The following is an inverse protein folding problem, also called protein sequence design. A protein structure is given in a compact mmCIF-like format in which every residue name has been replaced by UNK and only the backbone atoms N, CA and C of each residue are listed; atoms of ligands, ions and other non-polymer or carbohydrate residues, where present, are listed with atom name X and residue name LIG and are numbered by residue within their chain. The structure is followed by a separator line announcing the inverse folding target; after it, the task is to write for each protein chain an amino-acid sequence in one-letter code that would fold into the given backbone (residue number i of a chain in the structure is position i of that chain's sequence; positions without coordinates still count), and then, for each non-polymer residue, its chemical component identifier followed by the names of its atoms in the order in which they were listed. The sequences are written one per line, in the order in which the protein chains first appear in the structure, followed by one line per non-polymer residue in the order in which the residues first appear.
data_IF_929881612954
#
_entry.id   IF_929881612954
#
_cell.length_a   1.000
_cell.length_b   1.000
_cell.length_c   1.000
_cell.angle_alpha   90.00
_cell.angle_beta   90.00
_cell.angle_gamma   90.00
#
_symmetry.space_group_name_H-M   'P 1'
#
loop_
_entity.id
_entity.type
_entity.pdbx_description
1 polymer ?
#
# COMPACT_ATOMS: atom_id res chain seq x y z
N UNK A 1 -0.39 14.06 1.45
CA UNK A 1 -0.31 12.45 1.15
C UNK A 1 -0.68 12.15 0.21
N UNK A 2 -0.15 11.46 -0.49
CA UNK A 2 0.09 10.33 -1.77
C UNK A 2 -0.32 8.97 -1.13
N UNK A 3 -1.79 8.64 -1.59
CA UNK A 3 -1.17 7.00 -1.29
C UNK A 3 -1.42 6.09 -2.71
N UNK A 4 -0.61 5.08 -2.64
CA UNK A 4 -0.75 4.26 -3.97
C UNK A 4 -1.68 3.02 -3.26
N UNK A 5 -2.90 2.57 -3.94
CA UNK A 5 -3.72 1.62 -3.08
C UNK A 5 -3.70 0.68 -5.08
N UNK A 6 -3.18 -0.76 -4.43
CA UNK A 6 -2.99 -1.84 -5.62
C UNK A 6 -3.85 -2.79 -5.14
N UNK A 7 -5.14 -3.03 -6.22
CA UNK A 7 -6.10 -4.50 -5.53
C UNK A 7 -6.51 -4.65 -7.14
N UNK A 8 -6.15 -5.77 -7.29
CA UNK A 8 -6.99 -6.66 -8.88
C UNK A 8 -8.67 -6.16 -8.65
N UNK A 9 -9.13 -6.14 -7.35
CA UNK A 9 -10.67 -6.62 -7.50
C UNK A 9 -11.26 -4.71 -7.40
N UNK A 10 -11.86 -4.72 -8.32
CA UNK A 10 -12.20 -3.46 -8.85
C UNK A 10 -13.17 -2.49 -7.71
N UNK A 11 -14.10 -3.36 -7.31
CA UNK A 11 -15.34 -3.22 -6.10
C UNK A 11 -14.16 -2.86 -5.23
N UNK A 12 -13.60 -3.54 -4.56
CA UNK A 12 -13.09 -3.02 -3.40
C UNK A 12 -11.69 -2.06 -3.16
N UNK A 13 -11.40 -2.08 -4.56
CA UNK A 13 -10.57 -0.67 -4.82
C UNK A 13 -11.37 0.75 -4.38
N UNK A 14 -12.41 0.46 -5.60
CA UNK A 14 -13.04 1.84 -5.30
C UNK A 14 -14.20 2.11 -4.27
N UNK A 15 -14.53 1.00 -3.41
CA UNK A 15 -15.12 1.20 -1.82
C UNK A 15 -14.03 1.89 -0.88
N UNK A 16 -12.55 1.24 -0.93
CA UNK A 16 -11.17 1.59 -0.14
C UNK A 16 -10.85 3.46 -0.50
N UNK A 17 -11.11 3.15 -2.00
CA UNK A 17 -10.78 4.73 -2.74
C UNK A 17 -11.74 5.70 -2.16
N UNK A 18 -12.86 5.49 -2.24
CA UNK A 18 -13.85 6.44 -1.54
C UNK A 18 -13.77 6.87 -0.32
N UNK A 19 -13.63 5.95 0.31
CA UNK A 19 -13.58 5.85 1.80
C UNK A 19 -12.11 6.46 1.94
N UNK A 20 -11.02 6.57 1.74
CA UNK A 20 -9.85 7.13 1.86
C UNK A 20 -10.12 8.60 1.88
N UNK A 21 -10.95 8.98 0.66
CA UNK A 21 -10.92 9.99 0.17
C UNK A 21 -11.94 11.26 0.84
N UNK A 22 -12.35 10.12 1.15
CA UNK A 22 -13.74 10.97 2.40
C UNK A 22 -13.25 11.64 3.58
N UNK A 23 -12.38 11.15 3.79
CA UNK A 23 -11.34 11.05 4.95
C UNK A 23 -10.48 12.06 4.26
N UNK A 24 -9.89 13.27 3.36
CA UNK A 24 -9.02 14.13 2.49
C UNK A 24 -7.69 13.49 2.31
N UNK A 25 -7.46 12.26 2.31
CA UNK A 25 -6.62 11.30 1.81
C UNK A 25 -6.73 11.08 0.17
N UNK A 26 -5.19 11.29 -0.53
CA UNK A 26 -5.26 11.40 -1.89
C UNK A 26 -4.44 10.23 -2.63
N UNK A 27 -5.55 9.26 -3.17
CA UNK A 27 -5.72 8.30 -3.10
C UNK A 27 -5.46 8.00 -5.10
N UNK A 28 -4.22 7.07 -5.33
CA UNK A 28 -4.52 6.69 -6.43
C UNK A 28 -4.56 5.24 -6.65
N UNK A 29 -5.38 4.64 -6.94
CA UNK A 29 -6.09 3.43 -6.99
C UNK A 29 -5.86 2.56 -8.26
N UNK A 30 -5.08 1.31 -8.26
CA UNK A 30 -4.60 0.61 -9.65
C UNK A 30 -4.75 -0.54 -9.48
N UNK A 31 -5.25 -1.03 -10.73
CA UNK A 31 -5.42 -2.69 -10.54
C UNK A 31 -4.11 -3.70 -10.51
N UNK A 32 -3.11 -3.21 -10.71
CA UNK A 32 -1.38 -4.03 -10.83
C UNK A 32 -0.39 -3.04 -10.60
N UNK A 33 0.33 -4.03 -9.90
CA UNK A 33 1.57 -3.57 -10.00
C UNK A 33 2.29 -3.23 -11.06
N UNK A 34 2.29 -3.65 -12.01
CA UNK A 34 2.79 -2.99 -13.28
C UNK A 34 2.22 -0.99 -13.27
N UNK A 35 0.91 -1.05 -13.42
CA UNK A 35 0.46 0.17 -13.17
C UNK A 35 1.19 1.37 -12.25
N UNK A 36 1.53 0.70 -11.26
CA UNK A 36 2.11 1.11 -10.00
C UNK A 36 3.47 1.27 -10.17
N UNK A 37 4.35 0.57 -10.97
CA UNK A 37 5.66 0.75 -11.14
C UNK A 37 5.77 2.14 -12.53
N UNK A 38 4.70 2.09 -13.44
CA UNK A 38 4.52 2.60 -14.55
C UNK A 38 4.01 4.28 -14.13
N UNK A 39 3.42 4.03 -12.48
CA UNK A 39 3.54 5.92 -11.78
C UNK A 39 4.78 6.27 -11.48
N UNK A 40 5.35 5.39 -10.94
CA UNK A 40 6.78 5.59 -10.08
C UNK A 40 7.56 5.70 -11.46
N UNK A 41 7.94 5.11 -12.16
CA UNK A 41 8.49 5.94 -13.32
C UNK A 41 8.25 7.28 -14.13
N UNK A 42 7.08 7.28 -13.59
CA UNK A 42 6.70 9.08 -14.15
C UNK A 42 7.19 10.02 -13.00
N UNK A 43 7.05 9.72 -11.83
CA UNK A 43 7.98 10.78 -10.93
C UNK A 43 6.59 10.36 -9.70
N UNK A 44 5.71 10.25 -9.93
CA UNK A 44 4.89 9.89 -8.61
C UNK A 44 5.21 9.15 -7.31
N UNK A 45 5.53 9.24 -6.28
CA UNK A 45 6.41 8.85 -5.22
C UNK A 45 4.85 9.11 -3.59
N UNK A 46 4.58 7.97 -3.48
CA UNK A 46 3.98 7.65 -2.64
C UNK A 46 4.52 8.36 -1.22
N UNK A 47 3.60 8.31 -0.43
CA UNK A 47 4.12 8.37 1.15
C UNK A 47 3.91 7.42 1.72
N UNK A 48 2.82 6.50 1.28
CA UNK A 48 1.95 5.20 2.12
C UNK A 48 1.73 4.56 0.43
N UNK A 49 2.28 3.12 0.11
CA UNK A 49 1.81 1.73 -0.65
C UNK A 49 1.03 1.47 0.07
N UNK A 50 -0.33 1.27 -0.40
CA UNK A 50 -1.03 0.21 -0.05
C UNK A 50 -1.47 -0.97 -0.98
N UNK A 51 -0.97 -2.77 -0.70
CA UNK A 51 -1.15 -3.01 -1.72
C UNK A 51 -1.83 -4.61 -1.17
N UNK A 52 -2.46 -5.31 -2.08
CA UNK A 52 -2.34 -6.77 -2.03
C UNK A 52 -1.52 -7.42 -2.05
N UNK A 53 -1.11 -8.36 -1.44
CA UNK A 53 0.25 -9.50 -1.96
C UNK A 53 -0.56 -10.03 -3.10
N UNK A 54 -1.46 -10.82 -3.40
CA UNK A 54 -1.50 -11.61 -4.47
C UNK A 54 -2.47 -10.66 -5.14
N UNK A 55 -2.03 -10.31 -6.53
CA UNK A 55 -2.59 -9.83 -7.33
C UNK A 55 -2.70 -10.25 -8.71
N UNK A 56 -2.74 -11.51 -8.77
CA UNK A 56 -3.14 -12.75 -9.49
C UNK A 56 -1.56 -13.01 -10.82
N UNK A 57 -1.89 -13.13 -12.05
CA UNK A 57 -0.49 -12.93 -12.88
C UNK A 57 0.32 -11.87 -12.72
N UNK A 58 1.38 -11.73 -13.15
CA UNK A 58 2.43 -10.91 -13.21
C UNK A 58 3.29 -10.48 -12.00
N UNK A 59 3.52 -9.46 -11.69
CA UNK A 59 4.09 -8.63 -10.35
C UNK A 59 3.44 -9.06 -9.17
N UNK A 60 3.71 -9.16 -8.10
CA UNK A 60 2.82 -9.64 -6.51
C UNK A 60 3.08 -8.34 -6.09
N UNK A 61 2.38 -7.74 -5.22
CA UNK A 61 2.58 -6.87 -3.76
C UNK A 61 3.52 -7.16 -3.34
N UNK A 62 4.51 -8.36 -2.90
CA UNK A 62 5.34 -8.30 -2.19
C UNK A 62 6.57 -7.41 -3.66
N UNK A 63 6.87 -8.08 -4.38
CA UNK A 63 7.55 -7.76 -5.72
C UNK A 63 7.53 -6.08 -5.27
N UNK A 64 6.17 -5.59 -5.38
CA UNK A 64 6.18 -4.09 -5.59
C UNK A 64 6.27 -3.24 -4.56
N UNK A 65 6.57 -3.85 -3.25
CA UNK A 65 7.21 -3.53 -1.87
C UNK A 65 8.35 -3.41 -2.41
N UNK A 66 9.15 -5.01 -2.63
CA UNK A 66 10.59 -4.45 -2.79
C UNK A 66 10.90 -3.39 -3.66
N UNK A 67 10.23 -3.25 -4.39
CA UNK A 67 10.57 -2.29 -5.91
C UNK A 67 10.44 -0.34 -5.25
N UNK A 68 9.41 -0.51 -4.21
CA UNK A 68 9.12 0.54 -3.81
C UNK A 68 10.28 0.82 -2.86
N UNK A 69 10.24 -0.14 -2.09
CA UNK A 69 11.46 0.00 -0.50
C UNK A 69 12.75 0.63 -1.44
N UNK A 70 13.42 -0.05 -2.60
CA UNK A 70 14.34 0.05 -2.93
C UNK A 70 14.66 1.60 -3.66
N UNK A 71 13.58 2.18 -4.43
CA UNK A 71 13.58 3.64 -4.90
C UNK A 71 12.93 4.84 -3.84
N UNK A 72 12.53 3.98 -3.27
CA UNK A 72 12.05 5.25 -2.14
C UNK A 72 12.23 4.81 -0.63
N UNK A 73 13.06 4.52 -0.30
CA UNK A 73 13.09 4.03 1.25
C UNK A 73 12.53 4.37 2.43
N UNK A 74 12.29 6.19 2.16
CA UNK A 74 10.89 6.66 3.50
C UNK A 74 9.67 6.31 3.25
N UNK A 75 9.33 5.83 1.74
CA UNK A 75 7.63 5.19 1.92
C UNK A 75 7.19 3.96 3.04
N UNK A 76 6.25 4.72 3.45
CA UNK A 76 5.86 2.89 4.16
C UNK A 76 5.12 2.11 3.40
N UNK A 77 5.10 0.79 3.90
CA UNK A 77 4.26 -0.36 2.58
C UNK A 77 3.11 -1.24 4.04
N UNK A 78 2.14 -0.88 3.44
CA UNK A 78 0.69 -1.70 3.97
C UNK A 78 0.95 -3.20 3.19
N UNK A 79 1.15 -4.01 3.66
CA UNK A 79 0.54 -5.28 2.95
C UNK A 79 -0.61 -5.82 3.23
N UNK A 80 -1.58 -6.12 2.60
CA UNK A 80 -2.86 -6.68 2.65
C UNK A 80 -2.65 -8.13 2.20
N UNK A 81 -3.34 -9.04 2.98
CA UNK A 81 -3.32 -10.35 2.72
C UNK A 81 -4.47 -11.25 3.69
N UNK A 82 -5.24 -11.90 2.89
CA UNK A 82 -6.45 -13.28 3.24
C UNK A 82 -5.32 -14.02 4.52
N UNK A 83 -4.10 -14.44 4.58
CA UNK A 83 -3.34 -15.19 5.42
C UNK A 83 -2.58 -14.40 6.15
N UNK A 84 -2.12 -15.10 7.41
CA UNK A 84 -1.42 -14.31 8.42
C UNK A 84 0.49 -13.84 7.93
N UNK A 85 0.52 -12.96 8.38
CA UNK A 85 2.37 -12.46 8.22
C UNK A 85 2.98 -13.64 8.10
N UNK A 86 4.02 -13.81 7.39
CA UNK A 86 5.28 -14.90 7.35
C UNK A 86 5.98 -13.69 7.66
N UNK A 87 7.24 -14.62 8.31
CA UNK A 87 8.43 -13.91 8.81
C UNK A 87 9.66 -13.67 7.68
N UNK A 88 9.28 -14.02 6.43
CA UNK A 88 9.86 -13.73 5.57
C UNK A 88 9.69 -12.01 4.89
N UNK A 89 8.23 -11.28 5.16
CA UNK A 89 8.21 -10.13 5.22
C UNK A 89 9.04 -9.16 5.93
N UNK A 90 9.68 -9.64 6.70
CA UNK A 90 10.53 -8.86 7.43
C UNK A 90 11.77 -7.97 6.85
N UNK A 91 11.80 -9.11 5.34
CA UNK A 91 13.29 -8.40 4.79
C UNK A 91 13.15 -7.30 4.26
N UNK A 92 11.72 -6.70 4.10
CA UNK A 92 11.22 -5.97 3.38
C UNK A 92 11.56 -3.92 4.41
N UNK A 93 12.18 -4.74 5.89
CA UNK A 93 12.29 -3.37 6.52
C UNK A 93 11.24 -3.27 7.62
N UNK A 94 11.60 -1.74 8.32
CA UNK A 94 11.31 -1.23 9.07
C UNK A 94 9.95 -0.63 8.71
N UNK A 95 9.43 -0.59 7.65
CA UNK A 95 8.42 0.89 7.10
C UNK A 95 7.51 -0.08 7.00
N UNK A 96 7.23 -1.51 7.30
CA UNK A 96 6.17 -2.55 6.90
C UNK A 96 4.89 -2.36 7.73
N UNK A 97 3.97 -2.41 7.42
CA UNK A 97 2.49 -2.55 8.21
C UNK A 97 1.68 -3.68 7.66
N UNK A 98 1.06 -5.15 8.08
CA UNK A 98 0.48 -6.05 7.92
C UNK A 98 -0.86 -6.00 8.13
N UNK A 99 -1.80 -5.76 7.06
CA UNK A 99 -3.24 -5.56 7.56
C UNK A 99 -3.52 -7.40 7.01
N UNK A 100 -4.57 -8.14 7.88
CA UNK A 100 -5.20 -9.04 7.55
C UNK A 100 -7.22 -8.97 7.13
N UNK A 101 -6.76 -9.41 6.10
CA UNK A 101 -8.68 -9.50 5.74
C UNK A 101 -9.22 -10.76 6.05
N UNK A 102 -10.71 -10.08 6.63
CA UNK A 102 -11.23 -9.10 6.61
C UNK A 102 -11.00 -7.80 7.32
N UNK A 103 -10.48 -6.90 6.61
CA UNK A 103 -10.69 -5.48 8.27
C UNK A 103 -11.58 -4.45 7.59
N UNK A 104 -12.47 -3.54 8.58
CA UNK A 104 -13.11 -2.24 8.09
C UNK A 104 -12.10 -1.36 6.83
N UNK A 105 -13.29 -0.87 6.20
CA UNK A 105 -12.13 0.50 5.76
C UNK A 105 -11.52 1.46 6.14
N UNK A 106 -12.38 1.90 7.72
CA UNK A 106 -11.95 2.36 8.70
C UNK A 106 -10.60 2.31 9.78
N UNK A 107 -10.33 0.71 9.48
CA UNK A 107 -9.24 0.22 10.14
C UNK A 107 -7.54 0.76 8.85
N UNK A 108 -8.24 0.61 7.73
CA UNK A 108 -7.24 0.88 6.40
C UNK A 108 -6.45 2.12 6.63
N UNK A 109 -7.70 3.44 6.74
CA UNK A 109 -7.41 4.49 7.27
C UNK A 109 -6.75 4.85 8.41
N UNK A 110 -7.13 4.54 9.40
CA UNK A 110 -5.69 4.39 10.84
C UNK A 110 -4.52 3.82 10.13
N UNK A 111 -4.43 3.15 9.62
CA UNK A 111 -3.50 2.74 9.62
C UNK A 111 -2.67 3.30 8.63
N UNK A 112 -3.35 4.03 7.79
CA UNK A 112 -2.29 4.75 6.84
C UNK A 112 -2.03 6.02 7.55
N UNK A 113 -2.88 6.52 8.41
CA UNK A 113 -2.32 7.51 9.19
C UNK A 113 -1.56 7.39 10.50
N UNK A 114 -1.53 6.31 11.16
CA UNK A 114 -0.24 5.92 12.23
C UNK A 114 1.05 5.51 10.62
N UNK A 115 0.71 5.04 9.47
CA UNK A 115 2.10 5.16 9.00
C UNK A 115 2.71 6.37 8.37
N UNK A 116 1.88 7.68 7.89
CA UNK A 116 2.14 8.92 7.62
C UNK A 116 2.72 9.57 8.87
N UNK A 117 2.62 9.36 9.85
CA UNK A 117 2.85 9.83 11.00
C UNK A 117 4.30 9.59 11.85
N UNK A 118 4.63 7.92 11.11
CA UNK A 118 5.80 8.07 11.37
C UNK A 118 6.79 8.19 9.98
N UNK A 119 6.54 8.28 9.12
CA UNK A 119 6.87 8.66 7.72
C UNK A 119 7.39 10.11 8.34
N UNK A 120 6.62 11.19 8.88
CA UNK A 120 7.12 12.11 8.97
C UNK A 120 8.64 12.63 9.95
N UNK A 121 8.63 11.93 10.57
CA UNK A 121 9.75 12.09 11.73
C UNK A 121 9.31 12.24 13.01
N UNK A 122 7.91 12.36 13.29
CA UNK A 122 7.10 12.81 14.59
C UNK A 122 6.69 11.51 15.27
N UNK A 123 7.78 11.23 16.29
CA UNK A 123 7.55 9.57 16.64
C UNK A 123 7.27 10.10 18.51
#
# INVERSE_FOLDING_TARGET
MLVMLIDDDALVREVLSDTLSEEGIEVHGLASAEDAVILLGAGQVPDVLVTDIDLGAGLSGLDLAGIVRERHPAAEVILISGSAPETRYAELGRRLRFLQKPFAPATLAAAIRSAAATQSGIS
#
